data_IF_415209988738
#
_entry.id   IF_415209988738
#
_cell.length_a   1.000
_cell.length_b   1.000
_cell.length_c   1.000
_cell.angle_alpha   90.00
_cell.angle_beta   90.00
_cell.angle_gamma   90.00
#
_symmetry.space_group_name_H-M   'P 1'
#
loop_
_entity.id
_entity.type
_entity.pdbx_description
1 polymer ?
#
# COMPACT_ATOMS: atom_id res chain seq x y z
N UNK A 1 38.39 5.02 14.22
CA UNK A 1 37.92 4.10 13.60
C UNK A 1 36.71 3.90 13.28
N UNK A 2 36.44 3.52 12.40
CA UNK A 2 34.59 3.66 11.59
C UNK A 2 34.22 2.63 11.67
N UNK A 3 32.75 2.92 12.06
CA UNK A 3 31.55 1.98 12.50
C UNK A 3 30.16 2.02 11.39
N UNK A 4 29.85 2.19 10.03
CA UNK A 4 29.10 2.78 9.53
C UNK A 4 28.06 1.34 9.22
N UNK A 5 27.00 1.66 10.34
CA UNK A 5 25.88 0.31 10.10
C UNK A 5 25.30 0.34 8.99
N UNK A 6 25.33 0.33 7.75
CA UNK A 6 24.36 0.17 6.42
C UNK A 6 23.54 -1.06 6.55
N UNK A 7 21.84 -0.35 7.23
CA UNK A 7 20.62 -0.91 7.35
C UNK A 7 20.09 -1.66 6.11
N UNK A 8 20.29 -3.34 5.69
CA UNK A 8 19.77 -3.51 4.74
C UNK A 8 18.18 -3.20 4.58
N UNK A 9 17.56 -2.65 3.56
CA UNK A 9 16.65 -2.48 2.66
C UNK A 9 16.11 -3.75 2.11
N UNK A 10 15.75 -4.61 3.19
CA UNK A 10 15.12 -6.13 2.66
C UNK A 10 14.06 -5.88 1.22
N UNK A 11 14.40 -6.27 0.00
CA UNK A 11 14.05 -6.67 -1.21
C UNK A 11 12.98 -7.04 -0.94
N UNK A 12 11.46 -6.79 -2.41
CA UNK A 12 10.43 -7.87 -2.14
C UNK A 12 10.56 -8.64 -2.58
N UNK A 13 10.17 -10.22 -2.72
CA UNK A 13 9.70 -11.12 -3.54
C UNK A 13 8.76 -12.06 -2.46
N UNK A 14 8.06 -12.37 -3.40
CA UNK A 14 6.48 -13.26 -2.76
C UNK A 14 7.26 -14.23 -2.49
N UNK A 15 6.20 -14.95 -1.65
CA UNK A 15 6.51 -15.98 -0.32
C UNK A 15 7.37 -15.86 0.27
N UNK A 16 6.84 -15.78 1.58
CA UNK A 16 7.87 -15.37 2.40
C UNK A 16 8.33 -16.81 3.93
N UNK A 17 9.20 -16.97 3.18
CA UNK A 17 9.85 -17.72 4.21
C UNK A 17 10.97 -17.10 5.02
N UNK A 18 10.68 -17.19 6.61
CA UNK A 18 11.63 -16.21 7.61
C UNK A 18 11.38 -15.22 8.22
N UNK A 19 10.09 -14.45 7.95
CA UNK A 19 9.62 -13.48 8.94
C UNK A 19 9.24 -13.62 10.18
N UNK A 20 10.63 -12.63 11.05
CA UNK A 20 10.51 -13.22 12.67
C UNK A 20 8.67 -11.98 12.96
N UNK A 21 8.41 -12.67 13.64
CA UNK A 21 6.70 -11.95 14.48
C UNK A 21 7.38 -10.62 15.07
N UNK A 22 6.90 -9.57 14.53
CA UNK A 22 7.04 -8.18 15.40
C UNK A 22 6.41 -8.29 16.55
N UNK A 23 6.99 -7.88 17.28
CA UNK A 23 6.93 -7.29 18.63
C UNK A 23 5.34 -6.84 19.33
N UNK A 24 4.94 -6.03 18.36
CA UNK A 24 3.49 -5.14 18.55
C UNK A 24 2.23 -6.46 18.22
N UNK A 25 3.02 -7.76 17.44
CA UNK A 25 1.91 -8.45 16.73
C UNK A 25 0.86 -7.85 15.38
N UNK A 26 1.87 -6.50 14.84
CA UNK A 26 0.81 -5.50 14.09
C UNK A 26 -0.55 -5.11 14.91
N UNK A 27 -0.69 -4.87 15.96
CA UNK A 27 -1.70 -4.68 16.51
C UNK A 27 -0.76 -3.22 17.53
N UNK A 28 -2.18 -2.01 16.95
CA UNK A 28 -1.87 -0.69 17.58
C UNK A 28 -3.34 0.16 18.28
N UNK A 29 -3.45 0.63 19.42
CA UNK A 29 -3.89 1.45 19.57
C UNK A 29 -4.63 2.38 18.97
N UNK A 30 -6.00 2.48 18.93
CA UNK A 30 -6.68 3.38 18.16
C UNK A 30 -7.84 3.79 18.52
N UNK A 31 -8.74 4.97 18.32
CA UNK A 31 -10.16 5.43 19.13
C UNK A 31 -10.76 4.01 19.40
N UNK A 32 -10.73 3.23 18.46
CA UNK A 32 -12.07 2.34 18.64
C UNK A 32 -11.25 0.70 19.50
N UNK A 33 -10.44 1.03 20.14
CA UNK A 33 -9.19 -0.12 20.85
C UNK A 33 -7.99 -0.79 19.94
N UNK A 34 -7.82 -1.93 20.12
CA UNK A 34 -6.69 -2.49 19.42
C UNK A 34 -7.30 -3.16 18.24
N UNK A 35 -6.03 -2.13 17.38
CA UNK A 35 -6.49 -2.46 15.71
C UNK A 35 -5.22 -2.76 15.15
N UNK A 36 -6.01 -3.61 13.80
CA UNK A 36 -4.40 -4.15 12.76
C UNK A 36 -5.12 -3.21 11.61
N UNK A 37 -4.05 -2.42 10.56
CA UNK A 37 -4.11 -1.84 9.36
C UNK A 37 -3.49 -3.25 8.64
N UNK A 38 -4.46 -3.12 6.87
CA UNK A 38 -4.00 -4.14 6.31
C UNK A 38 -3.94 -3.14 4.96
N UNK A 39 -2.38 -2.67 4.94
CA UNK A 39 -2.44 -1.86 4.04
C UNK A 39 -2.02 -2.68 2.15
N UNK A 40 -2.70 -1.99 0.98
CA UNK A 40 -3.03 -3.26 0.04
C UNK A 40 -2.82 -2.77 -1.34
N UNK A 41 -2.16 -3.19 -2.49
CA UNK A 41 -2.45 -2.83 -3.73
C UNK A 41 -3.07 -3.76 -4.18
N UNK A 42 -4.09 -3.60 -4.94
CA UNK A 42 -4.71 -4.64 -6.02
C UNK A 42 -4.55 -4.44 -7.29
N UNK A 43 -4.78 -5.50 -7.99
CA UNK A 43 -5.31 -4.81 -10.40
C UNK A 43 -6.27 -4.74 -9.99
N UNK A 44 -6.21 -4.61 -11.56
CA UNK A 44 -7.56 -3.86 -12.31
C UNK A 44 -8.74 -4.38 -11.96
N UNK A 45 -8.72 -5.87 -11.42
CA UNK A 45 -9.90 -6.75 -11.22
C UNK A 45 -10.33 -7.19 -9.61
N UNK A 46 -9.46 -5.93 -9.09
CA UNK A 46 -9.35 -5.98 -7.22
C UNK A 46 -9.09 -7.30 -7.28
N UNK A 47 -7.75 -8.03 -7.66
CA UNK A 47 -7.04 -9.21 -6.81
C UNK A 47 -6.02 -8.49 -6.09
N UNK A 48 -5.53 -9.19 -4.90
CA UNK A 48 -3.99 -8.78 -4.21
C UNK A 48 -3.36 -8.78 -4.54
N UNK A 49 -2.30 -8.15 -4.88
CA UNK A 49 -0.80 -7.63 -5.08
C UNK A 49 0.11 -7.93 -4.25
N UNK A 50 -0.32 -6.99 -3.01
CA UNK A 50 0.83 -6.93 -1.78
C UNK A 50 -0.04 -6.58 -0.53
N UNK A 51 0.65 -7.46 0.33
CA UNK A 51 0.14 -6.63 1.53
C UNK A 51 0.76 -6.45 2.02
N UNK A 52 0.67 -5.81 3.30
CA UNK A 52 1.82 -5.27 4.35
C UNK A 52 0.56 -4.71 5.29
N UNK A 53 0.88 -5.52 6.99
CA UNK A 53 0.29 -5.14 8.48
C UNK A 53 0.79 -4.49 8.83
N UNK A 54 0.41 -3.35 9.86
CA UNK A 54 0.57 -3.11 10.72
C UNK A 54 -0.44 -2.33 12.25
N UNK A 55 0.11 -1.89 13.15
CA UNK A 55 -0.46 -1.80 14.44
C UNK A 55 -1.43 -0.24 13.92
N UNK A 56 -3.18 -0.28 14.36
CA UNK A 56 -3.60 0.83 14.14
C UNK A 56 -3.36 2.10 14.09
N UNK A 57 -2.33 2.83 14.60
CA UNK A 57 -2.52 3.55 14.63
C UNK A 57 -1.26 4.14 13.99
N UNK A 58 -0.88 2.92 13.03
CA UNK A 58 0.33 3.46 11.88
C UNK A 58 -0.91 4.62 11.01
N UNK A 59 0.11 5.21 10.43
CA UNK A 59 -0.35 6.16 8.91
C UNK A 59 -0.29 5.73 8.06
N UNK A 60 -1.60 5.59 7.12
CA UNK A 60 -0.71 4.66 5.95
C UNK A 60 -0.23 4.89 4.69
N UNK A 61 -0.15 6.59 4.17
CA UNK A 61 0.97 6.78 3.64
C UNK A 61 2.59 6.95 4.07
N UNK A 62 2.96 5.97 5.07
CA UNK A 62 4.10 5.37 5.31
C UNK A 62 4.42 4.39 5.01
N UNK A 63 3.34 3.28 4.84
CA UNK A 63 3.42 2.25 4.22
C UNK A 63 3.61 2.21 2.83
N UNK A 64 3.22 2.96 2.20
CA UNK A 64 3.34 3.22 0.78
C UNK A 64 4.41 2.73 -0.20
N UNK A 65 5.36 3.15 0.19
CA UNK A 65 6.34 2.74 -0.39
C UNK A 65 6.86 1.16 -0.50
N UNK A 66 6.16 0.58 0.95
CA UNK A 66 6.87 -1.26 1.02
C UNK A 66 5.70 -1.92 0.47
N UNK A 67 4.27 -1.52 0.59
CA UNK A 67 3.36 -1.92 -0.73
C UNK A 67 3.78 -1.72 -1.79
N UNK A 68 4.11 -0.87 -2.73
CA UNK A 68 4.58 -0.47 -3.81
C UNK A 68 5.98 -1.33 -3.96
N UNK A 69 6.78 -1.99 -2.61
CA UNK A 69 7.60 -2.87 -3.59
C UNK A 69 7.24 -4.35 -3.80
N UNK A 70 5.98 -5.05 -2.97
CA UNK A 70 5.82 -6.11 -2.88
C UNK A 70 5.20 -6.19 -4.28
N UNK A 71 4.42 -5.24 -4.70
CA UNK A 71 3.66 -5.05 -6.23
C UNK A 71 4.68 -6.01 -7.61
N UNK A 72 4.16 -6.92 -7.86
CA UNK A 72 4.97 -7.70 -9.04
C UNK A 72 3.79 -8.21 -10.17
N UNK A 73 4.03 -7.96 -11.12
CA UNK A 73 3.14 -8.67 -12.35
C UNK A 73 3.81 -9.22 -13.08
N UNK A 74 2.96 -10.49 -13.60
CA UNK A 74 3.30 -11.35 -14.52
C UNK A 74 3.85 -10.59 -15.82
N UNK A 75 5.00 -11.22 -16.62
CA UNK A 75 5.19 -10.36 -17.68
C UNK A 75 4.85 -11.38 -19.00
N UNK A 76 4.42 -11.46 -19.63
CA UNK A 76 4.49 -11.98 -21.20
C UNK A 76 6.60 -12.19 -21.63
N UNK A 77 6.80 -13.68 -21.40
CA UNK A 77 7.48 -13.77 -21.86
C UNK A 77 9.19 -14.52 -20.83
N UNK A 78 10.58 -14.37 -21.10
CA UNK A 78 11.34 -15.09 -20.02
C UNK A 78 11.89 -13.71 -19.42
N UNK A 79 11.63 -13.95 -17.93
CA UNK A 79 12.48 -12.79 -17.13
C UNK A 79 12.08 -12.20 -15.96
N UNK A 80 12.85 -11.72 -15.10
CA UNK A 80 12.21 -11.14 -13.83
C UNK A 80 10.57 -10.61 -13.62
N UNK A 81 9.80 -10.53 -12.98
CA UNK A 81 8.73 -10.32 -12.91
C UNK A 81 8.48 -8.51 -13.21
N UNK A 82 7.29 -8.10 -13.71
CA UNK A 82 7.45 -6.37 -13.75
C UNK A 82 7.15 -6.14 -12.47
N UNK A 83 7.35 -5.18 -12.05
CA UNK A 83 7.21 -4.27 -10.82
C UNK A 83 6.69 -3.12 -11.24
N UNK A 84 6.78 -2.68 -12.10
CA UNK A 84 6.11 -1.10 -12.21
C UNK A 84 4.42 -1.20 -12.93
N UNK A 85 3.89 -0.44 -11.72
CA UNK A 85 2.73 -0.16 -12.71
C UNK A 85 2.63 0.68 -13.77
N UNK A 86 1.45 0.92 -14.81
CA UNK A 86 1.73 2.03 -15.40
C UNK A 86 1.17 2.98 -14.86
N UNK A 87 0.12 3.17 -13.75
CA UNK A 87 -0.71 4.05 -13.30
C UNK A 87 -0.90 3.46 -11.51
N UNK A 88 -1.07 4.41 -10.69
CA UNK A 88 -1.52 4.23 -9.27
C UNK A 88 -2.70 4.92 -8.98
N UNK A 89 -3.88 4.20 -8.55
CA UNK A 89 -4.87 5.16 -8.12
C UNK A 89 -4.99 5.03 -6.53
N UNK A 90 -4.74 6.08 -6.10
CA UNK A 90 -4.70 6.13 -4.41
C UNK A 90 -5.88 6.92 -3.52
N UNK A 91 -6.06 6.92 -2.75
CA UNK A 91 -7.11 8.60 -1.98
C UNK A 91 -5.93 9.75 -1.97
N UNK A 92 -6.72 10.39 -0.97
CA UNK A 92 -6.03 11.65 -0.79
C UNK A 92 -5.48 11.90 0.50
N UNK A 93 -5.06 10.77 1.27
CA UNK A 93 -4.73 10.22 2.43
C UNK A 93 -2.86 10.03 1.62
N UNK A 94 -2.72 9.98 0.71
CA UNK A 94 -1.49 9.44 -0.23
C UNK A 94 -0.92 10.46 -0.55
N UNK A 95 -1.30 11.59 -0.87
CA UNK A 95 -1.12 13.08 -1.28
C UNK A 95 0.15 13.54 -1.30
N UNK A 96 1.05 12.84 -0.07
CA UNK A 96 1.92 13.03 -0.09
C UNK A 96 3.69 14.02 -0.73
N UNK A 97 3.79 14.83 -0.65
CA UNK A 97 5.40 15.14 -1.41
C UNK A 97 6.48 13.71 -1.47
N UNK A 98 6.37 12.78 -0.65
CA UNK A 98 7.59 11.88 -0.43
C UNK A 98 6.61 10.71 -1.88
N UNK A 99 5.66 10.40 -1.56
CA UNK A 99 4.72 9.77 -2.53
C UNK A 99 5.04 10.24 -3.57
N UNK A 100 4.58 10.97 -3.98
CA UNK A 100 4.54 11.37 -5.16
C UNK A 100 6.36 12.04 -6.24
N UNK A 101 7.19 12.21 -5.08
CA UNK A 101 8.62 12.07 -5.86
C UNK A 101 8.42 10.46 -5.83
N UNK A 102 8.60 9.66 -5.14
CA UNK A 102 8.60 8.05 -5.29
C UNK A 102 8.12 7.59 -6.77
N UNK A 103 7.27 7.86 -6.88
CA UNK A 103 5.98 7.66 -8.15
C UNK A 103 6.69 8.24 -9.48
N UNK A 104 7.38 9.84 -9.35
CA UNK A 104 7.91 10.41 -10.73
C UNK A 104 9.06 9.39 -10.74
N UNK A 105 10.08 9.27 -10.00
CA UNK A 105 11.59 8.93 -9.82
C UNK A 105 11.12 7.28 -10.77
N UNK A 106 9.82 6.70 -10.59
CA UNK A 106 10.12 5.23 -10.79
C UNK A 106 9.05 5.41 -12.29
N UNK A 107 9.18 6.63 -12.95
CA UNK A 107 8.25 7.31 -14.17
C UNK A 107 6.96 6.04 -14.14
N UNK A 108 5.97 6.47 -12.87
CA UNK A 108 4.99 5.86 -12.89
C UNK A 108 3.57 6.75 -12.70
N UNK A 109 2.39 7.25 -13.34
CA UNK A 109 1.65 7.68 -13.26
C UNK A 109 0.47 7.94 -11.95
N UNK A 110 0.27 8.65 -11.56
CA UNK A 110 -0.09 8.79 -10.03
C UNK A 110 -1.84 9.41 -10.59
N UNK A 111 -2.32 8.96 -9.86
CA UNK A 111 -4.30 9.50 -9.97
C UNK A 111 -4.45 9.46 -8.42
N UNK A 112 -4.23 10.52 -7.58
CA UNK A 112 -4.03 10.76 -6.31
C UNK A 112 -5.20 12.33 -6.59
N UNK A 113 -5.83 12.41 -5.77
CA UNK A 113 -6.48 13.76 -5.47
C UNK A 113 -5.55 14.60 -4.35
N UNK A 114 -5.52 15.88 -4.25
CA UNK A 114 -5.04 16.80 -3.63
C UNK A 114 -5.65 17.08 -2.83
N UNK A 115 -5.30 17.01 -1.28
CA UNK A 115 -5.83 17.02 -0.27
C UNK A 115 -6.37 18.89 0.07
N UNK A 116 -7.28 19.39 0.43
CA UNK A 116 -8.01 20.75 0.58
C UNK A 116 -6.87 21.78 1.25
N UNK A 117 -6.23 20.91 2.30
CA UNK A 117 -4.98 22.13 3.04
C UNK A 117 -3.97 22.68 1.81
N UNK A 118 -3.32 21.12 1.43
CA UNK A 118 -2.13 20.85 0.27
C UNK A 118 -2.76 22.05 -0.84
N UNK A 119 -3.99 22.10 -1.49
CA UNK A 119 -4.40 23.08 -2.04
C UNK A 119 -4.25 24.43 -2.10
N UNK A 120 -4.67 24.93 -1.02
CA UNK A 120 -5.03 25.89 0.23
C UNK A 120 -3.55 26.63 -0.02
N UNK A 121 -2.52 25.70 0.91
CA UNK A 121 -1.20 26.42 0.72
C UNK A 121 -0.22 26.85 -0.34
N UNK A 122 -0.67 26.01 -1.19
CA UNK A 122 -0.29 26.31 -2.76
C UNK A 122 -0.45 27.51 -3.37
N UNK A 123 -1.71 27.27 -3.38
CA UNK A 123 -2.62 28.56 -3.62
C UNK A 123 -1.71 30.17 -2.89
N UNK A 124 -1.77 30.16 -1.73
CA UNK A 124 -1.08 31.24 -0.74
C UNK A 124 0.48 31.08 -1.22
N UNK A 125 0.75 29.92 -1.88
CA UNK A 125 2.63 30.27 -1.92
C UNK A 125 2.33 31.37 -3.16
N UNK A 126 1.56 31.16 -4.15
CA UNK A 126 1.69 32.06 -5.65
C UNK A 126 2.13 31.57 -6.31
N UNK A 127 3.46 32.10 -7.28
CA UNK A 127 4.36 31.49 -7.99
C UNK A 127 4.86 30.65 -7.65
N UNK A 128 5.60 30.50 -6.64
CA UNK A 128 6.10 29.72 -4.95
C UNK A 128 5.70 28.24 -5.14
N UNK A 129 4.47 28.18 -5.07
CA UNK A 129 3.54 27.12 -5.20
C UNK A 129 3.79 25.86 -5.98
N UNK A 130 4.68 26.72 -7.25
CA UNK A 130 4.41 25.32 -8.76
C UNK A 130 2.96 25.03 -9.36
N UNK A 131 3.05 23.73 -9.98
CA UNK A 131 2.00 23.82 -11.02
C UNK A 131 1.19 22.78 -9.79
N UNK A 132 0.18 22.66 -10.17
CA UNK A 132 -1.36 21.63 -9.63
C UNK A 132 -0.77 20.10 -10.09
N UNK A 133 -0.95 19.57 -8.96
CA UNK A 133 -0.51 18.44 -9.53
C UNK A 133 -1.94 17.34 -10.59
N UNK A 134 -0.70 16.43 -12.03
CA UNK A 134 -2.21 16.02 -12.74
C UNK A 134 -3.48 15.43 -12.12
N UNK A 135 -4.52 15.59 -12.44
CA UNK A 135 -5.74 14.31 -11.61
C UNK A 135 -6.24 14.10 -12.63
N UNK A 136 -6.66 12.75 -13.13
CA UNK A 136 -7.16 12.53 -13.87
C UNK A 136 -9.08 11.67 -13.50
N UNK A 137 -10.13 12.47 -13.26
CA UNK A 137 -10.97 12.23 -12.65
C UNK A 137 -11.79 11.29 -13.48
N UNK A 138 -11.64 10.09 -14.50
CA UNK A 138 -12.17 9.48 -14.83
C UNK A 138 -11.64 8.25 -14.55
N UNK A 139 -9.90 8.42 -14.72
CA UNK A 139 -9.09 7.00 -14.17
C UNK A 139 -9.79 7.02 -12.15
N UNK A 140 -9.95 7.80 -11.95
CA UNK A 140 -10.38 8.34 -10.34
C UNK A 140 -11.56 6.99 -10.04
N UNK A 141 -12.35 7.02 -10.96
CA UNK A 141 -13.47 6.24 -10.68
C UNK A 141 -13.17 5.04 -10.53
N UNK A 142 -12.41 4.17 -11.20
CA UNK A 142 -12.05 2.73 -10.81
C UNK A 142 -11.43 2.52 -9.42
N UNK A 143 -11.07 3.56 -8.15
CA UNK A 143 -10.37 3.25 -7.40
C UNK A 143 -11.90 2.52 -6.82
N UNK A 144 -13.02 2.26 -6.96
CA UNK A 144 -13.85 1.60 -6.05
C UNK A 144 -13.24 0.11 -6.34
N UNK A 145 -12.24 -0.05 -7.15
CA UNK A 145 -11.87 -1.66 -7.13
C UNK A 145 -11.10 -2.27 -5.98
N UNK A 146 -10.57 -1.08 -5.15
CA UNK A 146 -10.01 -1.32 -4.09
C UNK A 146 -10.38 -1.77 -2.78
N UNK A 147 -11.88 -1.06 -3.36
CA UNK A 147 -12.77 -0.93 -2.18
C UNK A 147 -13.79 -2.60 -2.11
N UNK A 148 -14.02 -2.76 -3.14
CA UNK A 148 -14.46 -4.08 -3.61
C UNK A 148 -13.40 -5.46 -3.71
N UNK A 149 -11.67 -5.15 -3.76
CA UNK A 149 -11.08 -5.85 -3.27
C UNK A 149 -10.74 -6.36 -1.35
N UNK A 150 -10.65 -4.72 -0.75
CA UNK A 150 -10.99 -4.90 1.04
C UNK A 150 -12.88 -5.88 0.91
N UNK A 151 -13.62 -5.71 0.43
CA UNK A 151 -15.09 -6.45 0.61
C UNK A 151 -15.08 -7.56 0.78
N UNK A 152 -14.32 -7.88 -0.70
CA UNK A 152 -13.98 -9.77 -0.69
C UNK A 152 -13.27 -10.37 0.28
N UNK A 153 -12.37 -9.45 0.96
CA UNK A 153 -11.28 -9.99 1.93
C UNK A 153 -12.18 -10.43 2.95
N UNK A 154 -13.00 -9.37 3.57
CA UNK A 154 -14.12 -9.01 4.71
C UNK A 154 -14.91 -10.21 4.15
N UNK A 155 -15.47 -11.18 3.41
CA UNK A 155 -15.72 -12.04 3.19
C UNK A 155 -15.63 -13.50 4.28
N UNK A 156 -14.04 -13.33 4.65
CA UNK A 156 -13.49 -14.37 5.42
C UNK A 156 -13.24 -13.34 6.38
N UNK A 157 -14.45 -14.56 7.42
CA UNK A 157 -14.92 -13.87 9.02
C UNK A 157 -13.81 -13.91 9.46
N UNK A 158 -12.56 -14.79 9.67
CA UNK A 158 -11.23 -14.17 10.43
C UNK A 158 -10.55 -13.50 9.99
N UNK A 159 -10.24 -13.00 8.79
CA UNK A 159 -9.94 -11.99 7.91
C UNK A 159 -10.47 -10.31 9.23
N UNK A 160 -12.04 -10.57 9.06
CA UNK A 160 -13.18 -9.50 8.93
C UNK A 160 -12.80 -8.91 10.38
N UNK A 161 -12.66 -10.30 11.52
CA UNK A 161 -12.56 -9.92 12.87
C UNK A 161 -11.76 -9.70 13.49
N UNK A 162 -10.44 -10.01 12.62
CA UNK A 162 -9.00 -10.76 13.02
C UNK A 162 -8.91 -11.41 14.73
N UNK A 163 -9.01 -12.87 13.75
CA UNK A 163 -9.19 -13.95 14.85
C UNK A 163 -7.63 -13.93 15.60
N UNK A 164 -6.52 -13.96 14.66
CA UNK A 164 -5.59 -14.20 15.19
C UNK A 164 -4.31 -13.25 15.68
N UNK A 165 -3.89 -13.80 16.98
CA UNK A 165 -3.27 -12.87 17.55
C UNK A 165 -2.29 -12.57 17.09
N UNK A 166 -1.33 -13.37 16.54
CA UNK A 166 0.08 -13.00 15.88
C UNK A 166 -0.02 -12.51 14.30
N UNK A 167 1.00 -11.26 13.92
CA UNK A 167 1.05 -10.99 12.46
C UNK A 167 1.10 -12.03 11.20
N UNK A 168 2.27 -12.79 12.21
CA UNK A 168 2.63 -14.15 10.87
C UNK A 168 1.12 -15.14 10.73
N UNK A 169 0.62 -15.17 11.14
CA UNK A 169 -0.83 -16.37 11.54
C UNK A 169 -1.98 -15.28 10.72
N UNK A 170 -2.21 -14.40 11.23
CA UNK A 170 -2.85 -13.05 10.31
C UNK A 170 -2.87 -12.91 8.78
N UNK A 171 -1.53 -12.89 8.74
CA UNK A 171 -0.95 -12.48 7.37
C UNK A 171 -0.72 -13.99 6.17
N UNK A 172 -0.89 -14.69 7.36
CA UNK A 172 -0.88 -16.88 6.09
C UNK A 172 -2.40 -16.50 5.99
N UNK A 173 -3.54 -16.03 7.10
CA UNK A 173 -5.06 -16.16 6.62
C UNK A 173 -5.30 -15.36 5.45
N UNK A 174 -4.54 -14.13 5.19
CA UNK A 174 -4.72 -13.42 4.39
C UNK A 174 -4.50 -13.47 2.97
N UNK A 175 -3.01 -14.54 3.15
CA UNK A 175 -2.54 -14.94 1.77
C UNK A 175 -3.85 -16.23 1.18
N UNK A 176 -3.92 -16.86 2.03
CA UNK A 176 -4.76 -17.95 1.76
C UNK A 176 -5.63 -17.18 1.19
N UNK A 177 -6.52 -16.27 1.76
CA UNK A 177 -7.79 -15.51 1.12
C UNK A 177 -7.44 -15.13 -0.08
N UNK A 178 -6.34 -14.67 -0.43
CA UNK A 178 -5.46 -13.90 -1.60
C UNK A 178 -5.55 -14.68 -2.61
N UNK A 179 -4.85 -15.73 -2.48
CA UNK A 179 -5.10 -17.58 -3.01
C UNK A 179 -6.20 -17.43 -4.25
N UNK A 180 -7.35 -17.87 -3.08
CA UNK A 180 -8.71 -18.04 -3.30
C UNK A 180 -9.42 -16.49 -3.86
N UNK A 181 -8.63 -15.77 -4.41
CA UNK A 181 -9.70 -14.32 -4.99
C UNK A 181 -8.95 -14.41 -6.08
N UNK A 182 -7.53 -15.25 -6.60
CA UNK A 182 -6.98 -15.47 -7.47
C UNK A 182 -7.52 -16.69 -8.28
N UNK A 183 -8.10 -17.28 -7.66
CA UNK A 183 -8.95 -18.60 -8.87
C UNK A 183 -10.03 -18.14 -8.99
#
# INVERSE_FOLDING_TARGET
MAGAGRGRTQGASGFWCGQTEPDDHAIGRSRGGPTTKIHLACDGHGRPLSVVLTGGNVNDCTRFVQVMAGVQFERPGRGRPATRPDRVLADKGYSTKAIRTYLRKRHIRATIPERRDQRANRTRRGAKGGRPPAFDKTAYRRRNVVERCFQRLKQFRAIATRYDKTALSYQAMIDLATLTLWL
#
